data_IF_681896755738
#
_entry.id   IF_681896755738
#
_cell.length_a   1.000
_cell.length_b   1.000
_cell.length_c   1.000
_cell.angle_alpha   90.00
_cell.angle_beta   90.00
_cell.angle_gamma   90.00
#
_symmetry.space_group_name_H-M   'P 1'
#
loop_
_entity.id
_entity.type
_entity.pdbx_description
1 polymer ?
#
# COMPACT_ATOMS: atom_id res chain seq x y z
N UNK A 1 -80.47 65.95 -34.30
CA UNK A 1 -79.20 64.58 -34.68
C UNK A 1 -78.03 64.31 -34.47
N UNK A 2 -77.28 65.53 -33.65
CA UNK A 2 -76.01 65.27 -32.77
C UNK A 2 -75.64 64.02 -31.94
N UNK A 3 -76.40 63.60 -31.33
CA UNK A 3 -76.11 63.15 -29.61
C UNK A 3 -75.58 61.42 -30.02
N UNK A 4 -75.96 60.98 -31.11
CA UNK A 4 -75.88 59.48 -31.54
C UNK A 4 -74.93 59.52 -31.94
N UNK A 5 -74.21 60.30 -33.00
CA UNK A 5 -72.60 60.57 -33.39
C UNK A 5 -71.36 60.13 -31.98
N UNK A 6 -72.44 60.75 -31.40
CA UNK A 6 -71.05 60.95 -29.62
C UNK A 6 -70.95 59.64 -29.18
N UNK A 7 -72.10 58.97 -28.71
CA UNK A 7 -72.21 57.82 -28.47
C UNK A 7 -71.45 56.32 -28.87
N UNK A 8 -71.66 56.80 -30.25
CA UNK A 8 -70.99 54.92 -30.98
C UNK A 8 -69.61 56.03 -30.71
N UNK A 9 -68.95 56.89 -31.25
CA UNK A 9 -67.81 57.41 -30.69
C UNK A 9 -66.83 56.57 -29.89
N UNK A 10 -67.61 57.09 -28.16
CA UNK A 10 -67.16 56.81 -27.32
C UNK A 10 -67.33 56.00 -27.12
N UNK A 11 -68.37 54.68 -27.64
CA UNK A 11 -68.64 53.30 -27.11
C UNK A 11 -67.29 52.72 -27.83
N UNK A 12 -66.61 52.58 -29.17
CA UNK A 12 -65.46 52.08 -30.25
C UNK A 12 -64.67 52.88 -29.26
N UNK A 13 -64.01 53.92 -28.73
CA UNK A 13 -62.83 54.42 -27.50
C UNK A 13 -63.32 53.60 -26.26
N UNK A 14 -63.84 53.19 -26.01
CA UNK A 14 -64.12 51.88 -24.83
C UNK A 14 -63.93 50.82 -25.03
N UNK A 15 -63.86 50.42 -25.59
CA UNK A 15 -63.74 48.86 -26.71
C UNK A 15 -62.66 48.48 -26.58
N UNK A 16 -61.91 49.73 -27.49
CA UNK A 16 -60.29 49.94 -27.82
C UNK A 16 -59.71 49.37 -26.48
N UNK A 17 -60.09 50.56 -24.96
CA UNK A 17 -59.14 50.61 -24.37
C UNK A 17 -59.10 49.62 -23.20
N UNK A 18 -60.85 49.05 -23.02
CA UNK A 18 -60.41 47.74 -22.45
C UNK A 18 -59.91 46.65 -23.54
N UNK A 19 -60.06 46.37 -24.75
CA UNK A 19 -59.13 45.67 -25.22
C UNK A 19 -57.59 45.19 -25.42
N UNK A 20 -57.12 46.89 -25.18
CA UNK A 20 -55.40 47.38 -24.79
C UNK A 20 -55.06 46.79 -23.11
N UNK A 21 -55.97 46.84 -22.44
CA UNK A 21 -56.04 46.47 -21.09
C UNK A 21 -55.58 45.11 -20.86
N UNK A 22 -56.69 44.37 -21.59
CA UNK A 22 -56.51 42.91 -21.62
C UNK A 22 -55.32 42.45 -21.99
N UNK A 23 -54.47 43.36 -23.77
CA UNK A 23 -53.59 42.96 -24.09
C UNK A 23 -52.41 43.02 -23.16
N UNK A 24 -52.62 44.35 -22.62
CA UNK A 24 -51.54 44.72 -21.46
C UNK A 24 -51.38 43.23 -20.42
N UNK A 25 -52.31 42.86 -19.63
CA UNK A 25 -52.74 41.84 -18.86
C UNK A 25 -51.88 40.48 -19.54
N UNK A 26 -52.39 40.27 -20.52
CA UNK A 26 -51.77 39.01 -21.29
C UNK A 26 -50.41 38.59 -21.25
N UNK A 27 -49.77 40.04 -21.89
CA UNK A 27 -48.58 40.28 -21.94
C UNK A 27 -47.76 40.30 -21.06
N UNK A 28 -48.31 40.72 -20.03
CA UNK A 28 -46.99 40.53 -18.33
C UNK A 28 -47.76 39.54 -17.74
N UNK A 29 -48.55 38.85 -18.10
CA UNK A 29 -48.51 37.07 -17.57
C UNK A 29 -47.95 36.53 -18.79
N UNK A 30 -47.42 36.64 -19.61
CA UNK A 30 -46.39 35.83 -20.65
C UNK A 30 -44.88 35.73 -19.78
N UNK A 31 -45.00 37.49 -19.58
CA UNK A 31 -43.71 38.35 -19.08
C UNK A 31 -43.52 37.05 -17.71
N UNK A 32 -44.33 37.35 -16.66
CA UNK A 32 -44.35 36.41 -15.73
C UNK A 32 -44.02 34.82 -16.14
N UNK A 33 -44.79 34.07 -16.74
CA UNK A 33 -44.39 32.60 -17.15
C UNK A 33 -43.01 32.57 -17.58
N UNK A 34 -42.54 33.34 -18.41
CA UNK A 34 -40.93 33.54 -18.91
C UNK A 34 -40.39 33.60 -17.83
N UNK A 35 -40.32 34.66 -16.75
CA UNK A 35 -39.48 34.96 -15.66
C UNK A 35 -39.25 33.60 -14.22
N UNK A 36 -40.44 32.83 -14.39
CA UNK A 36 -41.28 31.54 -13.84
C UNK A 36 -39.73 30.54 -14.34
N UNK A 37 -39.89 30.22 -15.82
CA UNK A 37 -38.94 29.19 -16.63
C UNK A 37 -37.45 29.83 -16.22
N UNK A 38 -37.22 30.62 -16.50
CA UNK A 38 -35.98 31.49 -16.46
C UNK A 38 -34.97 31.38 -15.16
N UNK A 39 -36.33 31.50 -13.91
CA UNK A 39 -36.04 30.98 -12.04
C UNK A 39 -35.49 29.47 -12.17
N UNK A 40 -36.43 28.65 -12.39
CA UNK A 40 -36.25 27.62 -12.74
C UNK A 40 -35.19 27.00 -13.05
N UNK A 41 -34.89 27.55 -14.48
CA UNK A 41 -33.30 27.24 -15.06
C UNK A 41 -32.64 27.42 -14.51
N UNK A 42 -32.34 28.83 -13.65
CA UNK A 42 -31.11 29.60 -12.79
C UNK A 42 -30.74 28.27 -11.25
N UNK A 43 -32.26 27.81 -10.51
CA UNK A 43 -32.43 26.66 -10.02
C UNK A 43 -32.30 25.39 -10.03
N UNK A 44 -32.17 25.03 -11.63
CA UNK A 44 -31.35 23.52 -11.94
C UNK A 44 -29.84 23.80 -12.97
N UNK A 45 -29.70 24.92 -12.75
CA UNK A 45 -27.87 25.39 -13.14
C UNK A 45 -27.27 25.34 -11.65
N UNK A 46 -28.29 26.10 -10.57
CA UNK A 46 -27.03 26.11 -9.11
C UNK A 46 -26.87 24.37 -8.84
N UNK A 47 -28.00 23.42 -8.65
CA UNK A 47 -28.21 22.65 -8.05
C UNK A 47 -26.92 21.52 -8.65
N UNK A 48 -27.12 21.51 -10.33
CA UNK A 48 -25.86 20.64 -10.88
C UNK A 48 -24.87 21.37 -11.00
N UNK A 49 -24.41 22.79 -10.17
CA UNK A 49 -23.17 23.29 -9.79
C UNK A 49 -22.40 22.51 -8.23
N UNK A 50 -23.68 22.54 -7.55
CA UNK A 50 -23.27 22.01 -6.74
C UNK A 50 -22.99 20.51 -6.13
N UNK A 51 -23.67 19.66 -6.76
CA UNK A 51 -23.36 18.09 -7.00
C UNK A 51 -21.88 17.76 -7.62
N UNK A 52 -21.84 18.80 -8.62
CA UNK A 52 -20.37 18.71 -8.98
C UNK A 52 -19.36 18.86 -7.78
N UNK A 53 -19.55 19.38 -7.18
CA UNK A 53 -18.70 20.23 -6.10
C UNK A 53 -18.35 19.57 -5.26
N UNK A 54 -20.07 18.79 -4.49
CA UNK A 54 -19.84 17.67 -3.81
C UNK A 54 -19.18 16.57 -4.29
N UNK A 55 -19.24 15.72 -5.42
CA UNK A 55 -18.82 14.86 -5.86
C UNK A 55 -17.13 14.93 -5.95
N UNK A 56 -16.70 16.89 -6.59
CA UNK A 56 -15.31 16.79 -6.45
C UNK A 56 -14.66 16.57 -5.11
N UNK A 57 -15.23 16.45 -4.07
CA UNK A 57 -14.79 16.82 -2.38
C UNK A 57 -14.62 15.38 -2.01
N UNK A 58 -15.44 14.72 -2.49
CA UNK A 58 -15.70 13.13 -2.54
C UNK A 58 -14.08 12.18 -2.94
N UNK A 59 -14.13 12.54 -4.13
CA UNK A 59 -13.05 12.04 -4.92
C UNK A 59 -12.33 12.69 -3.95
N UNK A 60 -11.66 13.52 -3.55
CA UNK A 60 -10.48 13.70 -2.93
C UNK A 60 -10.60 13.73 -1.64
N UNK A 61 -11.71 13.44 -0.78
CA UNK A 61 -11.38 12.52 0.48
C UNK A 61 -11.02 10.84 0.16
N UNK A 62 -11.87 10.51 -1.03
CA UNK A 62 -11.53 8.94 -1.37
C UNK A 62 -9.96 8.78 -1.90
N UNK A 63 -9.45 10.10 -2.75
CA UNK A 63 -7.94 9.57 -3.04
C UNK A 63 -6.76 9.70 -1.25
N UNK A 64 -7.33 10.77 -0.71
CA UNK A 64 -6.70 10.86 0.39
C UNK A 64 -6.40 9.61 1.64
N UNK A 65 -7.70 8.85 1.35
CA UNK A 65 -7.96 7.36 2.06
C UNK A 65 -6.93 6.61 1.59
N UNK A 66 -6.79 6.36 -0.12
CA UNK A 66 -6.16 5.65 -0.65
C UNK A 66 -4.37 5.80 -0.68
N UNK A 67 -3.99 7.16 -0.79
CA UNK A 67 -2.62 7.45 -0.30
C UNK A 67 -2.28 7.33 1.58
N UNK A 68 -2.90 7.19 2.28
CA UNK A 68 -2.82 6.98 3.39
C UNK A 68 -2.90 5.52 3.71
N UNK A 69 -3.96 4.35 3.50
CA UNK A 69 -3.65 3.21 2.79
C UNK A 69 -2.15 2.46 2.33
N UNK A 70 -2.22 2.91 1.31
CA UNK A 70 -0.69 3.12 0.58
C UNK A 70 0.63 3.30 1.03
N UNK A 71 0.40 3.93 1.90
CA UNK A 71 1.65 4.79 3.22
C UNK A 71 1.82 3.80 4.07
N UNK A 72 1.02 2.99 4.94
CA UNK A 72 0.49 2.68 5.90
C UNK A 72 1.15 0.99 5.01
N UNK A 73 0.89 0.84 4.24
CA UNK A 73 1.31 -0.57 3.43
C UNK A 73 2.66 -1.00 3.20
N UNK A 74 2.87 0.58 2.67
CA UNK A 74 4.60 0.78 2.39
C UNK A 74 5.52 0.24 3.83
N UNK A 75 4.94 0.90 4.66
CA UNK A 75 5.76 1.15 6.21
C UNK A 75 5.74 -0.17 6.39
N UNK A 76 4.60 -1.01 6.57
CA UNK A 76 4.44 -2.20 6.99
C UNK A 76 5.47 -3.74 6.24
N UNK A 77 5.31 -3.09 5.28
CA UNK A 77 6.24 -3.84 4.27
C UNK A 77 7.62 -3.91 4.88
N UNK A 78 8.05 -2.38 5.20
CA UNK A 78 9.00 -2.02 5.59
C UNK A 78 9.74 -2.47 6.97
N UNK A 79 8.55 -2.82 7.70
CA UNK A 79 8.75 -3.19 9.45
C UNK A 79 9.17 -4.73 9.25
N UNK A 80 8.55 -5.04 7.99
CA UNK A 80 8.11 -6.78 7.74
C UNK A 80 9.79 -7.03 7.26
N UNK A 81 10.36 -6.58 6.27
CA UNK A 81 11.42 -6.63 5.85
C UNK A 81 12.79 -6.11 6.84
N UNK A 82 12.80 -5.14 7.65
CA UNK A 82 13.60 -4.85 8.68
C UNK A 82 13.53 -6.03 9.97
N UNK A 83 12.22 -6.67 10.16
CA UNK A 83 12.32 -7.47 10.91
C UNK A 83 12.98 -8.81 10.60
N UNK A 84 12.71 -9.02 9.22
CA UNK A 84 13.87 -10.57 8.42
C UNK A 84 15.30 -9.66 8.46
N UNK A 85 15.56 -9.12 8.36
CA UNK A 85 17.24 -8.55 7.94
C UNK A 85 17.39 -8.74 9.76
N UNK A 86 17.04 -8.23 10.78
CA UNK A 86 17.36 -8.12 12.30
C UNK A 86 17.58 -9.91 12.74
N UNK A 87 16.72 -10.51 12.07
CA UNK A 87 16.65 -11.97 12.64
C UNK A 87 17.67 -12.44 11.44
N UNK A 88 18.44 -12.29 10.76
CA UNK A 88 19.76 -12.80 9.94
C UNK A 88 20.78 -12.62 10.58
N UNK A 89 21.12 -10.91 10.60
CA UNK A 89 21.99 -10.38 11.20
C UNK A 89 23.02 -11.25 12.01
N UNK A 90 22.14 -11.84 13.44
CA UNK A 90 23.62 -12.84 14.13
C UNK A 90 23.79 -13.89 13.34
N UNK A 91 23.18 -14.48 12.40
CA UNK A 91 24.18 -15.11 11.76
C UNK A 91 25.09 -15.17 11.19
N UNK A 92 25.54 -13.79 10.64
CA UNK A 92 26.27 -12.99 9.28
C UNK A 92 27.67 -13.49 10.01
N UNK A 93 28.38 -13.90 9.59
CA UNK A 93 30.28 -14.17 10.14
C UNK A 93 31.03 -13.28 9.29
N UNK A 94 31.11 -12.04 9.77
CA UNK A 94 32.07 -11.22 8.78
C UNK A 94 33.67 -12.20 8.74
N UNK A 95 33.70 -12.71 9.81
CA UNK A 95 35.54 -13.08 9.58
C UNK A 95 35.55 -14.52 8.53
N UNK A 96 34.57 -14.79 8.45
CA UNK A 96 34.25 -16.46 7.57
C UNK A 96 34.98 -16.25 6.05
N UNK A 97 34.86 -15.12 5.58
CA UNK A 97 35.56 -15.28 4.45
C UNK A 97 37.00 -15.05 4.24
N UNK A 98 37.62 -14.60 5.82
CA UNK A 98 39.07 -14.50 5.79
C UNK A 98 40.08 -16.18 6.04
N UNK A 99 40.24 -16.63 4.64
CA UNK A 99 40.82 -17.76 4.40
C UNK A 99 42.24 -17.27 5.06
N UNK A 100 42.21 -18.29 6.24
CA UNK A 100 43.86 -18.34 6.94
C UNK A 100 44.68 -18.81 5.70
N UNK A 101 46.02 -18.38 6.19
CA UNK A 101 47.28 -18.08 4.78
C UNK A 101 48.28 -18.69 5.99
N UNK A 102 49.13 -19.55 5.59
CA UNK A 102 50.71 -19.26 6.30
C UNK A 102 51.20 -17.86 6.48
N UNK A 103 52.07 -17.65 7.52
CA UNK A 103 52.72 -16.31 7.80
C UNK A 103 53.62 -15.66 6.70
N UNK A 104 53.30 -14.64 5.70
CA UNK A 104 54.47 -14.54 4.80
C UNK A 104 53.85 -14.89 3.26
N UNK A 105 52.82 -15.99 3.14
CA UNK A 105 52.30 -16.03 1.86
C UNK A 105 50.84 -15.04 1.78
N UNK A 106 50.30 -14.77 0.43
CA UNK A 106 48.96 -14.23 0.25
C UNK A 106 47.76 -15.78 0.08
N UNK A 107 46.96 -14.76 0.00
CA UNK A 107 46.22 -16.05 -0.29
C UNK A 107 45.96 -16.59 -2.14
N UNK A 108 45.39 -17.43 -2.19
CA UNK A 108 45.05 -17.21 -3.97
C UNK A 108 44.12 -16.53 -4.08
N UNK A 109 44.25 -15.92 -5.07
CA UNK A 109 43.91 -14.83 -5.98
C UNK A 109 42.44 -15.73 -6.15
N UNK A 110 40.93 -15.24 -6.80
CA UNK A 110 39.79 -15.06 -7.07
C UNK A 110 39.87 -14.96 -8.38
N UNK A 111 39.44 -15.54 -9.02
CA UNK A 111 39.46 -15.40 -10.87
C UNK A 111 39.07 -14.09 -11.25
N UNK A 112 37.81 -13.22 -10.89
CA UNK A 112 37.52 -12.34 -10.29
C UNK A 112 38.60 -11.37 -10.23
N UNK A 113 39.19 -11.45 -9.50
CA UNK A 113 40.02 -10.64 -8.51
C UNK A 113 41.46 -10.42 -10.02
N UNK A 114 42.11 -11.70 -10.80
CA UNK A 114 43.07 -11.86 -11.49
C UNK A 114 42.40 -11.33 -13.36
N UNK A 115 41.10 -11.17 -12.89
CA UNK A 115 40.23 -10.23 -14.07
C UNK A 115 40.23 -9.09 -13.96
N UNK A 116 40.22 -8.34 -12.49
CA UNK A 116 40.65 -7.26 -12.21
C UNK A 116 41.66 -6.48 -12.47
N UNK A 117 42.79 -7.43 -11.91
CA UNK A 117 44.17 -7.27 -11.86
C UNK A 117 44.54 -6.89 -13.44
N UNK A 118 44.23 -7.77 -14.81
CA UNK A 118 44.36 -7.70 -15.92
C UNK A 118 43.93 -6.12 -16.32
N UNK A 119 42.72 -6.02 -16.15
CA UNK A 119 41.94 -4.91 -16.58
C UNK A 119 42.61 -3.30 -16.08
N UNK A 120 43.03 -3.40 -14.82
CA UNK A 120 44.04 -2.26 -14.00
C UNK A 120 45.69 -2.33 -15.02
N UNK A 121 46.14 -3.49 -15.52
CA UNK A 121 46.77 -3.64 -15.95
C UNK A 121 47.26 -2.75 -17.78
N UNK A 122 45.88 -3.08 -18.45
CA UNK A 122 45.37 -2.53 -19.55
C UNK A 122 45.18 -1.32 -19.26
N UNK A 123 45.05 -0.23 -18.28
CA UNK A 123 44.43 1.01 -17.77
C UNK A 123 43.76 1.33 -18.08
N UNK A 124 42.31 0.39 -17.52
CA UNK A 124 41.04 0.54 -17.87
C UNK A 124 40.65 0.60 -16.47
N UNK A 125 40.18 1.79 -15.92
CA UNK A 125 39.98 1.89 -14.39
C UNK A 125 38.35 1.67 -14.64
N UNK A 126 37.85 2.53 -15.14
CA UNK A 126 36.50 2.65 -15.27
C UNK A 126 35.62 0.99 -15.01
N UNK A 127 36.16 0.06 -15.95
CA UNK A 127 35.75 -1.73 -16.25
C UNK A 127 36.18 -2.29 -15.06
N UNK A 128 37.57 -1.32 -14.60
CA UNK A 128 38.23 -2.55 -13.01
C UNK A 128 36.79 -2.27 -11.79
N UNK A 129 36.53 -0.87 -11.56
CA UNK A 129 36.17 -0.30 -10.69
C UNK A 129 34.32 -1.34 -10.86
N UNK A 130 33.46 -1.43 -12.32
CA UNK A 130 32.60 -2.10 -12.49
C UNK A 130 32.64 -3.68 -12.00
N UNK A 131 33.73 -4.37 -12.39
CA UNK A 131 33.99 -5.77 -12.28
C UNK A 131 34.51 -5.48 -10.02
N UNK A 132 34.89 -4.73 -9.65
CA UNK A 132 35.22 -4.63 -8.33
C UNK A 132 33.82 -4.44 -7.48
N UNK A 133 33.04 -3.92 -8.21
CA UNK A 133 31.55 -3.51 -7.72
C UNK A 133 30.38 -4.55 -7.47
N UNK A 134 30.87 -5.52 -8.57
CA UNK A 134 30.30 -7.07 -8.93
C UNK A 134 30.72 -8.17 -8.06
N UNK A 135 31.81 -8.14 -7.45
CA UNK A 135 32.75 -8.69 -6.74
C UNK A 135 31.96 -8.52 -5.22
N UNK A 136 32.23 -7.49 -5.12
CA UNK A 136 31.39 -6.95 -3.71
C UNK A 136 30.12 -7.68 -3.73
N UNK A 137 29.45 -7.44 -4.45
CA UNK A 137 28.11 -7.87 -4.72
C UNK A 137 27.85 -9.83 -4.34
N UNK A 138 28.72 -10.40 -5.28
CA UNK A 138 28.46 -11.67 -5.22
C UNK A 138 28.81 -11.87 -3.97
N UNK A 139 29.70 -11.37 -3.08
CA UNK A 139 30.34 -11.80 -1.70
C UNK A 139 29.53 -11.31 -0.76
N UNK A 140 28.99 -10.51 -0.80
CA UNK A 140 27.41 -10.44 -0.02
C UNK A 140 26.48 -11.02 -0.05
N UNK A 141 26.04 -11.24 -1.50
CA UNK A 141 25.07 -12.20 -1.47
C UNK A 141 25.75 -13.69 -0.81
N UNK A 142 26.92 -13.87 -1.18
CA UNK A 142 27.14 -15.38 -0.68
C UNK A 142 26.82 -15.19 1.30
N UNK A 143 27.21 -14.29 1.80
CA UNK A 143 27.40 -13.88 3.39
C UNK A 143 25.93 -14.05 3.56
N UNK A 144 25.17 -13.29 2.91
CA UNK A 144 24.05 -13.98 3.08
C UNK A 144 22.88 -15.07 2.96
N UNK A 145 23.43 -16.20 1.77
CA UNK A 145 22.72 -17.24 1.90
C UNK A 145 23.34 -18.20 3.18
N UNK A 146 24.50 -17.79 3.00
CA UNK A 146 25.27 -18.78 4.12
C UNK A 146 24.32 -18.70 5.71
N UNK A 147 24.69 -16.98 5.63
CA UNK A 147 23.48 -16.54 7.20
C UNK A 147 22.02 -17.29 7.37
N UNK A 148 21.49 -17.89 5.99
CA UNK A 148 20.20 -17.22 6.06
C UNK A 148 19.67 -19.30 6.27
N UNK A 149 21.07 -20.33 5.93
CA UNK A 149 21.23 -21.44 6.09
C UNK A 149 21.47 -22.04 7.17
N UNK A 150 22.59 -20.99 8.13
CA UNK A 150 22.91 -20.90 9.23
C UNK A 150 21.56 -21.00 9.65
N UNK A 151 20.65 -19.89 10.00
CA UNK A 151 19.55 -19.98 10.84
C UNK A 151 18.81 -21.21 10.36
N UNK A 152 18.22 -21.51 9.41
CA UNK A 152 17.72 -22.10 8.65
C UNK A 152 18.02 -24.03 9.54
N UNK A 153 19.48 -23.67 9.53
CA UNK A 153 19.90 -25.35 10.35
C UNK A 153 19.86 -25.08 11.46
N UNK A 154 19.77 -24.14 12.98
CA UNK A 154 19.75 -23.72 14.20
C UNK A 154 18.26 -23.84 14.31
N UNK A 155 16.94 -23.35 13.44
CA UNK A 155 15.91 -23.72 13.88
C UNK A 155 15.50 -25.08 13.66
N UNK A 156 15.97 -25.72 12.71
CA UNK A 156 15.94 -27.40 12.62
C UNK A 156 16.42 -28.24 13.80
N UNK A 157 17.57 -27.41 13.84
CA UNK A 157 17.80 -28.55 15.09
C UNK A 157 17.26 -28.29 16.46
N UNK A 158 16.49 -27.11 16.87
CA UNK A 158 16.16 -26.87 17.86
C UNK A 158 14.41 -28.13 17.80
N UNK A 159 13.93 -27.72 16.67
CA UNK A 159 12.65 -27.98 16.46
C UNK A 159 12.53 -29.55 16.69
N UNK A 160 13.91 -30.49 16.26
CA UNK A 160 14.35 -31.70 16.55
C UNK A 160 14.16 -32.67 17.81
N UNK A 161 15.56 -31.40 18.39
CA UNK A 161 15.06 -31.28 20.08
C UNK A 161 14.25 -31.46 20.81
N UNK A 162 13.27 -29.99 20.09
CA UNK A 162 11.71 -30.44 20.84
C UNK A 162 10.81 -31.43 20.32
N UNK A 163 10.81 -31.90 19.42
CA UNK A 163 10.26 -33.27 19.22
C UNK A 163 11.14 -34.24 19.73
N UNK A 164 12.24 -34.79 19.73
CA UNK A 164 12.71 -35.59 20.57
C UNK A 164 12.49 -35.54 22.13
N UNK A 165 12.21 -34.17 22.91
CA UNK A 165 12.11 -34.41 24.16
C UNK A 165 10.51 -34.72 24.21
N UNK A 166 9.62 -34.16 23.11
CA UNK A 166 8.22 -34.85 23.23
C UNK A 166 8.13 -36.10 23.56
N UNK A 167 9.05 -36.88 22.31
CA UNK A 167 9.22 -37.68 22.22
C UNK A 167 9.63 -39.17 23.86
N UNK A 168 10.55 -37.93 24.50
CA UNK A 168 10.67 -38.64 25.86
C UNK A 168 9.94 -38.67 26.35
N UNK A 169 8.72 -40.27 26.62
CA UNK A 169 7.71 -40.01 27.73
C UNK A 169 8.31 -40.21 28.71
N UNK A 170 7.79 -39.89 29.93
CA UNK A 170 8.48 -40.21 31.37
C UNK A 170 8.92 -41.59 31.16
N UNK A 171 10.36 -42.26 31.39
CA UNK A 171 10.42 -43.88 31.56
C UNK A 171 9.89 -43.76 32.84
N UNK A 172 8.55 -45.19 32.96
CA UNK A 172 8.55 -45.48 34.29
C UNK A 172 10.12 -46.70 35.27
N UNK A 173 10.97 -45.74 35.62
CA UNK A 173 11.65 -46.44 35.79
C UNK A 173 11.99 -46.41 37.26
N UNK A 174 10.75 -45.69 37.23
CA UNK A 174 10.85 -45.82 38.83
C UNK A 174 10.27 -47.69 39.75
N UNK A 175 11.20 -47.72 40.54
CA UNK A 175 11.08 -49.27 41.27
C UNK A 175 9.22 -49.42 41.85
N UNK A 176 8.74 -50.17 41.22
CA UNK A 176 7.33 -50.24 41.35
C UNK A 176 7.74 -51.12 43.15
N UNK A 177 8.02 -50.50 44.02
CA UNK A 177 7.80 -51.37 45.22
C UNK A 177 7.46 -52.28 45.45
N UNK A 178 7.45 -53.90 45.29
CA UNK A 178 6.91 -54.99 44.92
C UNK A 178 6.59 -55.06 46.31
N UNK A 179 4.97 -55.17 46.49
CA UNK A 179 4.26 -54.82 47.87
C UNK A 179 4.79 -56.58 49.12
N UNK A 180 5.73 -56.31 49.16
CA UNK A 180 6.75 -57.71 49.72
C UNK A 180 5.80 -58.22 50.89
N UNK A 181 4.34 -57.86 51.24
CA UNK A 181 3.42 -58.06 52.29
C UNK A 181 2.34 -59.30 51.42
N UNK A 182 2.65 -59.41 50.01
CA UNK A 182 1.92 -59.79 49.08
C UNK A 182 2.36 -61.52 49.35
N UNK A 183 3.48 -61.45 49.42
CA UNK A 183 4.04 -62.82 48.85
C UNK A 183 4.38 -64.20 49.98
N UNK A 184 4.17 -63.51 51.33
CA UNK A 184 4.25 -64.16 52.44
C UNK A 184 3.23 -64.41 53.61
N UNK A 185 1.98 -65.16 52.66
CA UNK A 185 0.76 -65.62 53.53
C UNK A 185 0.20 -66.58 52.88
N UNK A 186 1.18 -67.99 52.78
CA UNK A 186 0.57 -69.34 52.39
C UNK A 186 1.98 -69.95 52.30
N UNK A 187 2.39 -70.39 53.84
CA UNK A 187 3.58 -71.61 54.58
C UNK A 187 3.75 -70.80 55.69
#
# INVERSE_FOLDING_TARGET
MSDNAQKEKNNVNENENISNKKRKREALREHFEQLKKKKLEIDKKLEKKEQLRIKKKEKKKKEKQKKLILKYETAKKDEEIQSQINNIIPYIEPNKQLKDVDQGRFAEKSPMELKIEKVIKEGNFELAEKLNEELILQQKEKMLNDAIDCKNFVENKNLEKERKKKKRKRLVWGFDSKQRWETKGNM
#
